data_IF_565514572412
#
_entry.id   IF_565514572412
#
_cell.length_a   1.000
_cell.length_b   1.000
_cell.length_c   1.000
_cell.angle_alpha   90.00
_cell.angle_beta   90.00
_cell.angle_gamma   90.00
#
_symmetry.space_group_name_H-M   'P 1'
#
loop_
_entity.id
_entity.type
_entity.pdbx_description
1 polymer ?
#
# COMPACT_ATOMS: atom_id res chain seq x y z
N UNK A 1 51.35 22.42 35.93
CA UNK A 1 50.59 23.48 36.28
C UNK A 1 50.28 23.55 34.38
N UNK A 2 48.59 23.85 34.33
CA UNK A 2 48.17 23.80 33.22
C UNK A 2 47.86 22.66 31.83
N UNK A 3 47.28 22.55 30.97
CA UNK A 3 45.59 21.90 31.33
C UNK A 3 45.58 21.85 29.75
N UNK A 4 44.77 20.50 29.27
CA UNK A 4 43.30 20.68 28.73
C UNK A 4 43.82 20.52 26.93
N UNK A 5 43.07 19.60 26.28
CA UNK A 5 42.11 18.94 26.33
C UNK A 5 42.52 18.35 24.87
N UNK A 6 41.98 17.02 25.41
CA UNK A 6 42.05 15.53 24.18
C UNK A 6 40.66 15.57 23.45
N UNK A 7 40.53 16.34 22.50
CA UNK A 7 39.33 16.52 21.44
C UNK A 7 38.87 14.73 21.58
N UNK A 8 37.67 14.49 21.84
CA UNK A 8 37.38 12.98 21.93
C UNK A 8 36.43 13.64 20.66
N UNK A 9 36.38 13.00 19.19
CA UNK A 9 35.63 13.19 18.50
C UNK A 9 34.77 11.41 19.21
N UNK A 10 33.59 12.39 19.16
CA UNK A 10 32.33 11.22 19.39
C UNK A 10 32.19 11.17 18.28
N UNK A 11 32.22 9.81 17.73
CA UNK A 11 31.46 9.04 16.42
C UNK A 11 29.95 8.86 17.15
N UNK A 12 29.10 9.37 16.27
CA UNK A 12 27.80 9.56 16.73
C UNK A 12 27.86 8.46 15.61
N UNK A 13 26.96 6.84 16.16
CA UNK A 13 26.20 6.47 14.72
C UNK A 13 25.09 6.69 14.43
N UNK A 14 25.49 7.04 12.94
CA UNK A 14 24.28 7.45 12.09
C UNK A 14 23.56 6.60 12.15
N UNK A 15 22.03 6.41 13.41
CA UNK A 15 21.32 5.19 12.98
C UNK A 15 20.72 5.78 11.78
N UNK A 16 20.96 4.84 10.55
CA UNK A 16 20.23 5.23 9.33
C UNK A 16 18.49 4.10 9.43
N UNK A 17 17.51 4.73 10.55
CA UNK A 17 16.77 4.00 10.66
C UNK A 17 15.89 4.73 8.62
N UNK A 18 16.40 3.53 7.66
CA UNK A 18 15.82 3.57 6.83
C UNK A 18 14.22 3.28 6.72
N UNK A 19 13.32 4.24 6.83
CA UNK A 19 12.12 4.49 6.69
C UNK A 19 11.91 3.93 5.37
N UNK A 20 11.66 2.38 5.33
CA UNK A 20 11.09 1.48 3.98
C UNK A 20 10.28 2.42 3.40
N UNK A 21 9.93 2.92 2.74
CA UNK A 21 8.86 3.81 1.99
C UNK A 21 7.78 2.42 1.26
N UNK A 22 6.76 2.04 1.50
CA UNK A 22 6.60 1.19 0.51
C UNK A 22 6.51 1.47 -1.04
N UNK A 23 7.22 0.97 -1.18
CA UNK A 23 7.27 0.34 -3.02
C UNK A 23 5.83 0.45 -3.46
N UNK A 24 5.62 0.61 -4.67
CA UNK A 24 4.71 0.08 -5.55
C UNK A 24 4.74 -1.46 -5.84
N UNK A 25 3.41 -1.43 -5.80
CA UNK A 25 3.28 -3.07 -5.96
C UNK A 25 3.87 -3.48 -7.23
N UNK A 26 5.01 -4.53 -7.60
CA UNK A 26 5.44 -4.61 -8.23
C UNK A 26 5.18 -6.60 -8.71
N UNK A 27 5.02 -6.68 -10.18
CA UNK A 27 4.79 -7.72 -10.72
C UNK A 27 5.66 -8.96 -10.47
N UNK A 28 6.97 -8.45 -10.68
CA UNK A 28 8.02 -8.74 -10.71
C UNK A 28 8.04 -9.77 -9.12
N UNK A 29 7.50 -9.35 -8.24
CA UNK A 29 7.79 -9.22 -6.70
C UNK A 29 6.28 -10.55 -6.43
N UNK A 30 5.92 -11.37 -7.05
CA UNK A 30 4.61 -12.12 -7.39
C UNK A 30 3.84 -11.60 -7.36
N UNK A 31 3.33 -10.37 -7.36
CA UNK A 31 2.25 -9.43 -7.73
C UNK A 31 1.42 -8.86 -9.14
N UNK A 32 0.92 -8.37 -9.30
CA UNK A 32 -0.23 -7.97 -10.18
C UNK A 32 -0.90 -6.84 -10.04
N UNK A 33 -1.72 -6.05 -11.33
CA UNK A 33 -2.60 -5.23 -11.55
C UNK A 33 -3.83 -5.84 -12.42
N UNK A 34 -4.80 -5.41 -11.71
CA UNK A 34 -6.22 -5.34 -12.61
C UNK A 34 -6.06 -4.57 -13.73
N UNK A 35 -5.49 -4.60 -14.57
CA UNK A 35 -5.51 -4.00 -16.52
C UNK A 35 -6.77 -3.10 -16.26
N UNK A 36 -7.57 -2.89 -15.70
CA UNK A 36 -9.21 -2.44 -15.99
C UNK A 36 -9.01 -1.09 -16.00
N UNK A 37 -9.93 -0.29 -16.40
CA UNK A 37 -10.20 0.95 -16.64
C UNK A 37 -11.40 0.83 -15.91
N UNK A 38 -11.80 2.20 -14.96
CA UNK A 38 -11.42 3.03 -14.93
C UNK A 38 -10.06 3.12 -13.38
N UNK A 39 -10.22 1.99 -12.48
CA UNK A 39 -9.57 1.62 -11.69
C UNK A 39 -8.60 0.62 -12.13
N UNK A 40 -7.03 0.68 -11.70
CA UNK A 40 -6.34 -0.79 -11.96
C UNK A 40 -5.82 -1.23 -10.18
N UNK A 41 -6.85 -1.72 -9.51
CA UNK A 41 -6.30 -2.39 -8.40
C UNK A 41 -5.03 -3.19 -8.21
N UNK A 42 -3.98 -3.15 -7.69
CA UNK A 42 -2.57 -3.75 -7.52
C UNK A 42 -2.37 -4.34 -5.95
N UNK A 43 -1.69 -5.24 -6.04
CA UNK A 43 -0.94 -5.57 -4.44
C UNK A 43 -0.05 -6.32 -5.46
N UNK A 44 1.14 -6.50 -4.20
CA UNK A 44 2.13 -7.63 -4.78
C UNK A 44 2.66 -8.16 -3.23
N UNK A 45 3.93 -9.14 -2.98
CA UNK A 45 4.47 -9.94 -1.82
C UNK A 45 6.02 -9.29 -1.60
N UNK A 46 6.48 -8.20 -1.16
CA UNK A 46 7.97 -7.66 -1.09
C UNK A 46 8.67 -8.22 0.32
N UNK A 47 9.51 -9.57 -0.14
CA UNK A 47 9.66 -9.47 1.63
C UNK A 47 8.49 -10.44 2.22
N UNK A 48 8.96 -9.50 3.89
CA UNK A 48 7.76 -9.79 4.51
C UNK A 48 6.61 -9.74 4.33
N UNK A 49 6.18 -8.57 3.94
CA UNK A 49 5.47 -7.43 3.38
C UNK A 49 4.24 -8.00 2.03
N UNK A 50 2.91 -7.90 2.39
CA UNK A 50 2.07 -7.55 1.15
C UNK A 50 1.92 -5.84 1.32
N UNK A 51 1.73 -5.60 -0.07
CA UNK A 51 1.85 -4.37 -0.10
C UNK A 51 0.69 -3.99 -1.58
N UNK A 52 0.02 -2.95 -1.46
CA UNK A 52 -1.16 -2.60 -2.11
C UNK A 52 -1.25 -1.41 -2.33
N UNK A 53 -1.38 -0.83 -3.99
CA UNK A 53 -1.99 0.37 -4.60
C UNK A 53 -3.15 0.22 -5.56
N UNK A 54 -3.07 1.09 -6.29
CA UNK A 54 -4.37 1.15 -7.08
C UNK A 54 -3.66 2.36 -7.62
N UNK A 55 -4.32 2.50 -9.50
CA UNK A 55 -4.33 3.63 -10.39
C UNK A 55 -5.58 4.13 -10.70
N UNK A 56 -6.05 5.36 -10.77
CA UNK A 56 -6.52 5.96 -11.87
C UNK A 56 -6.70 6.47 -13.23
N UNK A 57 -6.97 5.54 -13.89
CA UNK A 57 -6.41 6.11 -15.48
C UNK A 57 -7.71 6.75 -15.79
N UNK A 58 -8.23 7.04 -15.41
CA UNK A 58 -9.30 8.10 -16.17
C UNK A 58 -9.45 9.45 -15.09
N UNK A 59 -9.60 10.60 -16.07
CA UNK A 59 -10.12 12.06 -15.04
C UNK A 59 -10.77 11.85 -14.43
N UNK A 60 -10.72 12.53 -13.39
CA UNK A 60 -11.52 12.13 -11.90
C UNK A 60 -12.43 13.17 -12.25
N UNK A 61 -14.43 12.72 -11.81
CA UNK A 61 -15.33 13.48 -11.89
C UNK A 61 -16.36 13.29 -11.17
N UNK A 62 -17.66 13.86 -10.80
CA UNK A 62 -18.55 13.28 -9.66
C UNK A 62 -18.74 11.98 -9.55
N UNK A 63 -18.71 11.33 -10.25
CA UNK A 63 -19.17 9.80 -10.08
C UNK A 63 -17.84 8.85 -9.25
N UNK A 64 -16.51 9.41 -9.12
CA UNK A 64 -15.52 9.04 -8.64
C UNK A 64 -14.65 9.69 -7.97
N UNK A 65 -15.21 9.85 -6.42
CA UNK A 65 -14.99 10.84 -5.31
C UNK A 65 -13.85 10.47 -4.14
N UNK A 66 -14.00 8.96 -3.61
CA UNK A 66 -13.49 8.94 -2.93
C UNK A 66 -13.32 6.91 -3.33
N UNK A 67 -11.90 6.38 -2.97
CA UNK A 67 -11.61 5.28 -2.86
C UNK A 67 -11.52 4.66 -1.52
N UNK A 68 -12.17 3.89 -1.04
CA UNK A 68 -11.23 2.60 0.17
C UNK A 68 -11.12 1.61 -0.37
N UNK A 69 -9.47 1.71 -0.12
CA UNK A 69 -8.40 0.15 -0.18
C UNK A 69 -8.46 -0.33 0.54
N UNK A 70 -8.52 -1.68 0.58
CA UNK A 70 -8.75 -2.78 1.54
C UNK A 70 -7.50 -3.66 1.03
N UNK A 71 -6.73 -4.65 1.93
CA UNK A 71 -5.95 -6.17 1.35
C UNK A 71 -7.58 -6.77 2.09
N UNK A 72 -7.50 -7.80 1.81
CA UNK A 72 -8.22 -8.58 2.35
C UNK A 72 -7.47 -9.94 1.99
N UNK A 73 -7.55 -10.71 3.72
CA UNK A 73 -7.36 -11.90 3.47
C UNK A 73 -8.27 -12.93 3.56
N UNK A 74 -8.84 -14.01 2.13
CA UNK A 74 -9.53 -14.63 1.76
C UNK A 74 -10.38 -15.37 2.51
N UNK A 75 -9.58 -15.57 3.87
CA UNK A 75 -10.35 -16.01 5.15
C UNK A 75 -10.73 -15.37 5.84
N UNK A 76 -9.98 -14.40 6.66
CA UNK A 76 -10.70 -13.24 7.61
C UNK A 76 -11.03 -12.19 7.39
N UNK A 77 -11.38 -11.69 6.06
CA UNK A 77 -11.32 -10.18 5.68
C UNK A 77 -10.99 -9.33 5.52
N UNK A 78 -11.02 -7.80 6.07
CA UNK A 78 -10.44 -7.39 6.04
C UNK A 78 -9.22 -6.64 6.91
N UNK A 79 -7.89 -6.81 6.41
CA UNK A 79 -6.80 -6.83 7.02
C UNK A 79 -6.35 -5.18 7.65
N UNK A 80 -5.74 -4.44 6.13
CA UNK A 80 -5.78 -3.11 6.32
C UNK A 80 -6.98 -2.66 5.37
N UNK A 81 -6.95 -1.50 5.60
CA UNK A 81 -7.39 -0.11 4.70
C UNK A 81 -7.01 1.03 4.93
N UNK A 82 -6.86 1.91 3.74
CA UNK A 82 -7.05 3.22 4.07
C UNK A 82 -7.98 3.62 3.09
N UNK A 83 -8.47 5.01 2.95
CA UNK A 83 -9.61 6.06 2.26
C UNK A 83 -8.58 7.06 1.30
N UNK A 84 -8.68 6.99 0.29
CA UNK A 84 -8.46 8.15 -0.60
C UNK A 84 -9.38 8.97 -1.24
N UNK A 85 -9.04 10.65 -1.41
CA UNK A 85 -9.99 11.01 -2.29
C UNK A 85 -9.34 11.38 -3.39
N UNK A 86 -10.15 10.88 -4.60
CA UNK A 86 -9.91 11.01 -6.10
C UNK A 86 -9.53 12.25 -6.46
N UNK A 87 -8.74 13.00 -6.63
CA UNK A 87 -8.67 14.36 -6.88
C UNK A 87 -7.66 14.20 -8.17
N UNK A 88 -7.37 13.29 -8.80
CA UNK A 88 -5.77 13.37 -9.75
C UNK A 88 -6.01 11.91 -9.84
N UNK A 89 -5.37 12.15 -11.37
CA UNK A 89 -5.18 10.60 -12.27
C UNK A 89 -4.10 9.85 -11.82
N UNK A 90 -3.48 8.85 -11.98
CA UNK A 90 -2.52 8.23 -11.53
C UNK A 90 -2.64 6.83 -10.43
N UNK A 91 -1.32 7.14 -9.61
CA UNK A 91 -1.08 6.12 -8.41
C UNK A 91 -2.03 6.55 -6.76
N UNK A 92 -2.60 5.93 -6.37
CA UNK A 92 -3.05 5.83 -4.75
C UNK A 92 -2.36 4.80 -3.73
N UNK A 93 -2.54 4.70 -2.62
CA UNK A 93 -1.18 4.38 -1.72
C UNK A 93 0.24 4.78 -2.24
N UNK A 94 1.41 3.88 -2.09
CA UNK A 94 0.97 2.19 -1.29
C UNK A 94 0.22 2.10 0.70
N UNK A 95 -0.25 1.21 0.43
CA UNK A 95 -0.24 0.51 1.85
C UNK A 95 0.71 -0.53 1.95
N UNK A 96 0.98 -1.08 3.28
CA UNK A 96 1.74 -2.54 3.53
C UNK A 96 1.33 -2.82 5.10
N UNK A 97 2.05 -3.79 5.11
CA UNK A 97 2.61 -4.28 6.40
C UNK A 97 2.93 -5.74 6.43
N UNK A 98 2.81 -6.49 7.49
CA UNK A 98 3.68 -7.57 7.81
C UNK A 98 2.80 -8.41 7.58
N UNK A 99 3.09 -9.63 6.55
CA UNK A 99 2.36 -11.02 6.59
C UNK A 99 2.54 -11.89 7.92
N UNK A 100 3.59 -11.32 9.06
CA UNK A 100 3.72 -12.00 9.91
C UNK A 100 2.78 -11.27 11.24
N UNK A 101 1.81 -10.65 10.96
CA UNK A 101 1.18 -9.54 11.51
C UNK A 101 -0.33 -10.25 10.92
N UNK A 102 -0.36 -11.15 9.69
CA UNK A 102 -1.76 -11.32 9.37
C UNK A 102 -2.17 -12.42 9.95
N UNK A 103 -4.12 -12.41 9.97
CA UNK A 103 -4.30 -13.70 10.36
C UNK A 103 -3.82 -15.01 9.35
N UNK A 104 -2.87 -15.89 9.54
CA UNK A 104 -2.14 -16.58 8.71
C UNK A 104 -1.04 -16.40 7.79
N UNK A 105 -0.09 -17.57 8.56
CA UNK A 105 1.35 -17.02 7.74
C UNK A 105 1.90 -17.45 6.43
N UNK A 106 0.45 -18.45 5.83
CA UNK A 106 0.62 -19.19 4.70
C UNK A 106 -0.66 -18.77 3.92
N UNK A 107 -1.26 -17.84 3.58
CA UNK A 107 -2.11 -17.48 3.21
C UNK A 107 -2.43 -16.80 1.90
N UNK A 108 -3.92 -16.13 1.74
CA UNK A 108 -3.42 -15.47 0.16
C UNK A 108 -4.48 -13.80 0.61
N UNK A 109 -4.00 -13.11 -0.23
CA UNK A 109 -4.81 -11.53 -0.08
C UNK A 109 -5.22 -11.26 -1.54
N UNK A 110 -5.74 -10.28 -1.28
CA UNK A 110 -6.12 -9.20 -2.45
C UNK A 110 -6.38 -7.72 -2.02
N UNK A 111 -6.32 -7.14 -2.86
CA UNK A 111 -6.63 -5.59 -2.90
C UNK A 111 -8.14 -5.34 -3.36
N UNK A 112 -8.71 -4.77 -2.85
CA UNK A 112 -10.39 -4.56 -3.31
C UNK A 112 -10.37 -3.06 -2.59
N UNK A 113 -10.58 -1.85 -4.24
CA UNK A 113 -10.91 -0.74 -4.30
C UNK A 113 -12.48 -0.52 -4.18
N UNK A 114 -12.80 -0.01 -3.18
CA UNK A 114 -14.51 0.40 -3.27
C UNK A 114 -14.48 1.88 -3.93
N UNK A 115 -14.93 2.18 -4.73
CA UNK A 115 -15.24 3.62 -5.35
C UNK A 115 -16.19 4.39 -4.84
N UNK A 116 -16.90 5.35 -4.19
CA UNK A 116 -17.99 6.09 -3.90
C UNK A 116 -17.74 7.64 -4.77
N UNK A 117 -19.35 7.59 -5.17
CA UNK A 117 -19.21 8.90 -6.00
C UNK A 117 -19.17 10.19 -5.05
N UNK A 118 -19.27 11.29 -5.25
CA UNK A 118 -19.22 12.90 -4.50
C UNK A 118 -20.11 12.88 -3.33
N UNK A 119 -21.43 12.01 -3.45
CA UNK A 119 -22.88 11.97 -2.28
C UNK A 119 -22.30 10.48 -1.77
N UNK A 120 -21.84 9.78 -1.80
CA UNK A 120 -21.27 8.83 -0.81
C UNK A 120 -21.96 7.53 -1.52
N UNK A 121 -22.64 7.70 -2.94
CA UNK A 121 -23.31 6.35 -3.32
C UNK A 121 -22.05 5.31 -4.16
N UNK A 122 -22.15 3.90 -3.76
CA UNK A 122 -21.14 3.45 -4.46
C UNK A 122 -21.55 3.33 -5.77
N UNK A 123 -20.22 3.21 -6.76
CA UNK A 123 -19.50 3.57 -7.59
C UNK A 123 -19.29 1.97 -8.41
N UNK A 124 -18.62 0.93 -7.18
CA UNK A 124 -17.71 -0.02 -7.73
C UNK A 124 -16.79 -0.48 -6.81
N UNK A 125 -16.55 -1.51 -7.19
CA UNK A 125 -15.39 -2.21 -6.58
C UNK A 125 -14.28 -3.06 -7.58
N UNK A 126 -12.88 -2.89 -7.30
CA UNK A 126 -12.13 -3.19 -8.08
C UNK A 126 -11.19 -4.15 -7.65
N UNK A 127 -11.03 -5.19 -7.44
CA UNK A 127 -10.45 -6.80 -7.00
C UNK A 127 -8.87 -6.88 -7.97
N UNK A 128 -8.01 -6.65 -7.21
CA UNK A 128 -6.39 -7.49 -7.89
C UNK A 128 -6.54 -8.87 -8.19
N UNK A 129 -5.45 -8.90 -8.88
CA UNK A 129 -5.08 -10.72 -8.45
C UNK A 129 -5.38 -10.99 -7.44
N UNK A 130 -4.69 -11.96 -7.31
CA UNK A 130 -4.32 -12.78 -5.64
C UNK A 130 -2.84 -12.89 -5.65
N UNK A 131 -2.46 -12.68 -4.73
CA UNK A 131 -1.11 -13.22 -3.99
C UNK A 131 -0.90 -14.13 -2.71
N UNK A 132 -0.09 -15.24 -2.76
CA UNK A 132 -0.07 -16.19 -1.73
C UNK A 132 1.75 -15.55 -1.59
N UNK A 133 1.38 -15.66 -0.01
CA UNK A 133 2.27 -15.40 0.87
C UNK A 133 2.84 -16.60 2.35
#
# INVERSE_FOLDING_TARGET
MLKKIARRAAVLPLIFTALLAAQPADAASGGGCTGAYPISSCISVSGVSVVADFYMNATPDTSRCWAQMEVRTTTHGTYWSARYRIDRTGRFGPISGNINSMPWKNGSAVNIVHVTTCSGSAHGDFTSPRVYY
#
